data_IF_406667530931
#
_entry.id   IF_406667530931
#
_cell.length_a   1.000
_cell.length_b   1.000
_cell.length_c   1.000
_cell.angle_alpha   90.00
_cell.angle_beta   90.00
_cell.angle_gamma   90.00
#
_symmetry.space_group_name_H-M   'P 1'
#
loop_
_entity.id
_entity.type
_entity.pdbx_description
1 polymer ?
#
# COMPACT_ATOMS: atom_id res chain seq x y z
N UNK A 1 -1.04 26.52 -0.29
CA UNK A 1 -2.26 25.75 -0.22
C UNK A 1 -1.24 24.37 0.39
N UNK A 2 -0.32 24.32 0.13
CA UNK A 2 0.61 23.14 0.70
C UNK A 2 0.75 23.11 2.42
N UNK A 3 0.45 24.47 2.88
CA UNK A 3 0.77 24.19 4.60
C UNK A 3 -0.81 24.11 4.99
N UNK A 4 -2.15 24.47 4.31
CA UNK A 4 -3.60 23.25 4.16
C UNK A 4 -3.04 21.89 3.96
N UNK A 5 -2.52 21.34 3.09
CA UNK A 5 -2.22 19.83 3.30
C UNK A 5 -1.77 19.71 3.97
N UNK A 6 -0.82 20.23 4.52
CA UNK A 6 0.41 19.34 5.72
C UNK A 6 -0.76 19.62 6.77
N UNK A 7 -1.01 20.46 7.11
CA UNK A 7 -2.16 20.33 8.70
C UNK A 7 -2.67 19.25 8.44
N UNK A 8 -3.47 19.12 7.17
CA UNK A 8 -4.78 17.94 6.86
C UNK A 8 -4.00 16.71 7.17
N UNK A 9 -2.72 16.50 6.86
CA UNK A 9 -1.89 15.18 6.96
C UNK A 9 -1.47 15.29 8.55
N UNK A 10 -1.66 16.33 9.27
CA UNK A 10 -1.08 16.37 10.57
C UNK A 10 -2.53 15.53 11.52
N UNK A 11 -3.62 16.28 11.03
CA UNK A 11 -4.69 16.02 11.32
C UNK A 11 -4.89 14.38 11.49
N UNK A 12 -4.46 14.06 9.63
CA UNK A 12 -5.03 12.73 9.62
C UNK A 12 -4.00 12.10 10.39
N UNK A 13 -3.05 12.10 11.05
CA UNK A 13 -1.80 11.09 11.64
C UNK A 13 -2.40 11.05 13.15
N UNK A 14 -2.53 12.49 13.37
CA UNK A 14 -3.35 12.36 15.16
C UNK A 14 -4.27 11.48 15.23
N UNK A 15 -5.65 11.92 14.36
CA UNK A 15 -7.23 11.05 14.09
C UNK A 15 -6.88 9.49 14.39
N UNK A 16 -5.59 8.99 13.35
CA UNK A 16 -5.00 7.74 12.93
C UNK A 16 -4.97 6.47 13.94
N UNK A 17 -4.15 7.01 15.17
CA UNK A 17 -4.43 6.44 16.63
C UNK A 17 -4.98 6.79 17.84
N UNK A 18 -5.22 8.36 17.71
CA UNK A 18 -5.57 9.29 18.79
C UNK A 18 -6.77 9.81 18.87
N UNK A 19 -7.38 10.26 20.26
CA UNK A 19 -8.63 10.87 20.29
C UNK A 19 -9.66 9.52 20.84
N UNK A 20 -10.98 9.96 20.98
CA UNK A 20 -11.99 9.23 21.41
C UNK A 20 -12.09 7.66 20.60
N UNK A 21 -11.69 8.27 19.50
CA UNK A 21 -12.73 6.98 18.13
C UNK A 21 -11.69 7.20 17.01
N UNK A 22 -10.28 6.41 17.34
CA UNK A 22 -9.10 6.91 16.31
C UNK A 22 -9.94 5.65 15.16
N UNK A 23 -9.95 6.05 14.23
CA UNK A 23 -10.29 6.03 13.05
C UNK A 23 -9.06 4.11 12.45
N UNK A 24 -8.35 4.94 12.89
CA UNK A 24 -7.18 3.19 12.32
C UNK A 24 -7.78 2.18 12.65
N UNK A 25 -8.53 2.36 13.75
CA UNK A 25 -8.90 1.14 14.71
C UNK A 25 -10.30 0.99 14.67
N UNK A 26 -11.11 1.58 13.55
CA UNK A 26 -12.49 1.33 13.06
C UNK A 26 -12.68 0.83 11.34
N UNK A 27 -11.60 0.50 11.19
CA UNK A 27 -11.83 -0.28 9.87
C UNK A 27 -11.11 0.44 8.64
N UNK A 28 -10.76 2.17 8.98
CA UNK A 28 -10.55 2.76 7.96
C UNK A 28 -9.00 3.10 7.97
N UNK A 29 -8.04 2.05 8.27
CA UNK A 29 -6.41 2.02 8.72
C UNK A 29 -6.21 1.96 7.17
N UNK A 30 -6.40 1.14 6.13
CA UNK A 30 -6.24 0.61 4.76
C UNK A 30 -6.61 1.51 3.88
N UNK A 31 -7.52 2.24 4.21
CA UNK A 31 -8.09 3.35 2.66
C UNK A 31 -7.27 4.73 3.10
N UNK A 32 -6.98 4.80 4.74
CA UNK A 32 -6.02 5.85 4.65
C UNK A 32 -4.27 6.01 4.09
N UNK A 33 -3.78 4.88 4.62
CA UNK A 33 -2.54 4.62 4.12
C UNK A 33 -2.36 4.72 2.73
N UNK A 34 -3.49 4.02 1.74
CA UNK A 34 -3.77 4.22 0.64
C UNK A 34 -3.74 5.40 0.19
N UNK A 35 -4.60 6.53 0.29
CA UNK A 35 -5.17 7.79 0.44
C UNK A 35 -3.42 8.61 1.09
N UNK A 36 -2.84 8.73 2.18
CA UNK A 36 -1.94 9.71 2.18
C UNK A 36 -0.58 8.91 1.81
N UNK A 37 -0.17 7.62 1.85
CA UNK A 37 1.12 7.40 1.24
C UNK A 37 1.07 6.70 -0.58
N UNK A 38 0.42 6.39 -0.69
CA UNK A 38 -0.58 6.53 -2.38
C UNK A 38 -0.40 8.13 -3.00
N UNK A 39 -1.76 8.39 -2.62
CA UNK A 39 -2.07 9.51 -3.35
C UNK A 39 -1.53 10.49 -3.40
N UNK A 40 -1.74 10.97 -1.85
CA UNK A 40 -1.32 12.22 -1.19
C UNK A 40 0.54 12.76 -1.32
N UNK A 41 0.73 11.68 -1.30
CA UNK A 41 2.82 11.19 -0.95
C UNK A 41 2.88 12.02 -2.83
N UNK A 42 2.45 10.31 -3.55
CA UNK A 42 3.02 10.40 -5.13
C UNK A 42 2.63 11.74 -5.77
N UNK A 43 0.94 11.95 -5.50
CA UNK A 43 0.63 12.80 -6.63
C UNK A 43 0.89 14.67 -5.99
N UNK A 44 1.52 14.24 -4.75
CA UNK A 44 1.80 15.47 -4.26
C UNK A 44 3.05 15.98 -4.44
N UNK A 45 3.90 15.25 -4.53
CA UNK A 45 5.47 14.98 -4.91
C UNK A 45 5.58 15.51 -6.64
N UNK A 46 5.05 14.83 -7.35
CA UNK A 46 4.82 15.01 -8.97
C UNK A 46 4.20 16.92 -9.19
N UNK A 47 3.22 17.09 -8.15
CA UNK A 47 2.55 18.23 -8.29
C UNK A 47 3.45 18.91 -7.79
N UNK A 48 4.32 19.24 -6.96
CA UNK A 48 5.27 19.81 -6.46
C UNK A 48 6.51 20.25 -7.50
N UNK A 49 6.78 18.81 -8.23
CA UNK A 49 8.19 18.85 -8.82
C UNK A 49 8.06 19.56 -10.05
N UNK A 50 6.69 19.37 -10.80
CA UNK A 50 6.40 19.09 -12.31
C UNK A 50 5.40 20.17 -12.29
N UNK A 51 4.73 20.70 -11.32
CA UNK A 51 3.51 21.61 -11.49
C UNK A 51 1.93 21.09 -11.92
N UNK A 52 2.43 19.62 -12.50
CA UNK A 52 0.95 19.23 -12.97
C UNK A 52 1.12 17.52 -12.82
N UNK A 53 -0.09 17.27 -12.57
CA UNK A 53 0.00 15.60 -12.27
C UNK A 53 -0.74 14.89 -13.30
N UNK A 54 -0.37 13.80 -13.80
CA UNK A 54 -0.73 12.86 -15.02
C UNK A 54 -0.70 11.59 -14.85
N UNK A 55 -1.76 10.68 -15.80
CA UNK A 55 -2.26 9.60 -15.40
C UNK A 55 -0.61 8.46 -14.88
N UNK A 56 0.21 8.51 -15.41
CA UNK A 56 1.16 8.08 -15.12
C UNK A 56 1.65 8.11 -13.46
N UNK A 57 1.37 9.26 -13.36
CA UNK A 57 1.83 9.73 -11.45
C UNK A 57 0.58 8.99 -11.28
N UNK A 58 -0.71 9.20 -11.30
CA UNK A 58 -1.67 8.51 -10.89
C UNK A 58 -1.56 6.83 -10.51
N UNK A 59 -1.21 6.10 -11.52
CA UNK A 59 -0.94 4.84 -11.99
C UNK A 59 -0.08 4.70 -10.84
N UNK A 60 1.16 4.87 -10.70
CA UNK A 60 2.76 5.07 -9.79
C UNK A 60 1.62 5.28 -8.29
N UNK A 61 0.89 6.25 -7.90
CA UNK A 61 0.15 6.38 -6.54
C UNK A 61 -0.71 5.36 -6.29
N UNK A 62 -1.36 4.79 -7.39
CA UNK A 62 -2.52 3.57 -6.92
C UNK A 62 -1.61 2.72 -7.00
N UNK A 63 -0.14 2.15 -7.36
CA UNK A 63 0.43 1.23 -7.08
C UNK A 63 1.14 1.68 -6.04
N UNK A 64 1.44 2.39 -5.26
CA UNK A 64 2.33 3.15 -4.12
C UNK A 64 1.53 2.27 -3.18
N UNK A 65 0.13 3.22 -3.25
CA UNK A 65 -0.89 2.85 -2.20
C UNK A 65 -1.01 1.32 -1.93
N UNK A 66 -1.32 0.96 -3.13
CA UNK A 66 -1.79 -0.51 -3.11
C UNK A 66 -0.71 -1.71 -2.46
N UNK A 67 0.44 -1.57 -2.49
CA UNK A 67 1.80 -2.09 -1.93
C UNK A 67 1.52 -1.59 -0.06
N UNK A 68 1.45 -0.44 0.22
CA UNK A 68 1.52 0.41 1.33
C UNK A 68 0.32 -0.34 2.21
N UNK A 69 -0.92 -0.58 1.76
CA UNK A 69 -2.12 -1.41 2.30
C UNK A 69 -1.81 -2.47 2.23
N UNK A 70 -1.19 -3.37 1.36
CA UNK A 70 -0.94 -4.53 1.34
C UNK A 70 0.44 -5.12 2.85
N UNK A 71 0.98 -4.38 3.09
CA UNK A 71 1.60 -4.27 4.12
C UNK A 71 0.87 -3.90 5.59
N UNK A 72 0.18 -3.04 5.33
CA UNK A 72 -0.45 -3.18 6.31
C UNK A 72 -2.13 -4.24 6.99
N UNK A 73 -2.65 -4.73 6.04
CA UNK A 73 -3.37 -5.74 5.78
C UNK A 73 -2.78 -7.09 6.09
N UNK A 74 -1.32 -7.43 5.96
CA UNK A 74 -0.49 -8.65 6.90
C UNK A 74 -0.50 -8.47 7.80
N UNK A 75 0.00 -6.86 8.43
CA UNK A 75 -0.10 -6.24 9.72
C UNK A 75 -1.31 -6.74 10.69
N UNK A 76 -2.61 -6.25 10.17
CA UNK A 76 -3.80 -6.72 10.60
C UNK A 76 -4.07 -7.93 10.43
N UNK A 77 -3.90 -8.48 9.63
CA UNK A 77 -4.08 -10.42 9.36
C UNK A 77 -3.46 -10.96 10.57
N UNK A 78 -2.17 -10.44 10.66
CA UNK A 78 -1.36 -11.27 11.82
C UNK A 78 -2.35 -10.75 12.82
N UNK A 79 -2.97 -10.00 13.09
CA UNK A 79 -2.87 -9.04 14.59
C UNK A 79 -4.60 -9.33 14.88
N UNK A 80 -5.45 -10.23 13.90
CA UNK A 80 -6.79 -10.25 14.16
C UNK A 80 -7.27 -10.96 15.10
N UNK A 81 -6.64 -12.06 15.96
CA UNK A 81 -6.79 -12.48 17.30
C UNK A 81 -6.95 -11.22 18.70
N UNK A 82 -5.43 -10.68 18.35
CA UNK A 82 -5.15 -9.66 19.80
C UNK A 82 -6.25 -8.65 19.57
N UNK A 83 -6.19 -8.02 18.06
CA UNK A 83 -7.10 -6.85 18.04
C UNK A 83 -8.41 -7.60 18.19
N UNK A 84 -9.31 -8.05 18.33
CA UNK A 84 -10.60 -8.84 18.36
C UNK A 84 -10.92 -8.73 20.09
N UNK A 85 -9.47 -9.26 20.99
CA UNK A 85 -10.02 -9.49 21.87
C UNK A 85 -9.82 -7.94 23.46
N UNK A 86 -8.38 -6.79 22.58
CA UNK A 86 -9.11 -5.38 22.68
C UNK A 86 -9.72 -4.64 21.89
N UNK A 87 -10.70 -4.84 21.63
CA UNK A 87 -12.03 -4.03 21.13
C UNK A 87 -11.83 -3.49 19.65
N UNK A 88 -10.65 -3.35 18.90
CA UNK A 88 -9.95 -3.28 17.79
C UNK A 88 -10.61 -3.19 16.48
N UNK A 89 -11.66 -2.50 16.32
CA UNK A 89 -12.38 -3.18 14.63
C UNK A 89 -11.96 -3.02 13.69
N UNK A 90 -10.83 -3.18 12.75
CA UNK A 90 -10.09 -3.01 12.41
C UNK A 90 -10.22 -3.78 10.91
N UNK A 91 -10.57 -3.33 9.81
CA UNK A 91 -10.71 -4.16 8.51
C UNK A 91 -10.38 -5.56 8.32
N UNK A 92 -9.34 -5.82 8.90
CA UNK A 92 -9.35 -7.27 9.29
C UNK A 92 -9.95 -8.02 9.82
N UNK A 93 -10.26 -7.76 11.18
CA UNK A 93 -11.10 -8.37 12.08
C UNK A 93 -13.06 -8.20 11.00
N UNK A 94 -13.33 -7.14 10.62
CA UNK A 94 -14.17 -6.92 10.13
C UNK A 94 -14.55 -7.75 8.81
N UNK A 95 -13.57 -8.16 8.06
CA UNK A 95 -13.81 -9.02 6.91
C UNK A 95 -13.36 -10.75 7.34
N UNK A 96 -12.91 -10.83 8.13
CA UNK A 96 -12.19 -12.22 8.90
C UNK A 96 -10.58 -12.50 8.16
N UNK A 97 -10.29 -13.40 8.29
CA UNK A 97 -9.40 -14.06 7.87
C UNK A 97 -9.59 -14.22 6.28
N UNK A 98 -10.43 -15.17 5.74
CA UNK A 98 -10.22 -15.24 4.23
C UNK A 98 -10.41 -14.26 3.49
N UNK A 99 -11.11 -13.26 3.52
CA UNK A 99 -11.36 -11.73 2.92
C UNK A 99 -10.42 -10.99 2.75
N UNK A 100 -9.05 -11.00 4.00
CA UNK A 100 -8.27 -10.22 4.53
C UNK A 100 -6.90 -10.59 3.54
N UNK A 101 -6.72 -12.04 3.41
CA UNK A 101 -5.77 -12.89 2.19
C UNK A 101 -6.09 -12.47 1.20
N UNK A 102 -7.56 -12.44 0.61
CA UNK A 102 -8.34 -12.46 -0.45
C UNK A 102 -7.59 -10.48 -1.17
N UNK A 103 -7.74 -10.01 -0.50
CA UNK A 103 -7.37 -8.58 0.00
C UNK A 103 -6.08 -8.10 0.00
N UNK A 104 -5.06 -9.13 0.32
CA UNK A 104 -3.48 -8.75 0.23
C UNK A 104 -2.79 -9.50 -0.70
N UNK A 105 -3.55 -10.31 -1.33
CA UNK A 105 -3.57 -10.66 -2.70
C UNK A 105 -3.71 -10.08 -3.70
N UNK A 106 -5.18 -9.27 -4.24
CA UNK A 106 -5.15 -7.91 -4.94
C UNK A 106 -4.43 -7.14 -5.01
N UNK A 107 -3.76 -6.08 -3.64
CA UNK A 107 -3.32 -5.51 -3.49
C UNK A 107 -2.11 -5.49 -3.61
N UNK A 108 -1.16 -6.62 -3.98
CA UNK A 108 0.14 -7.26 -4.39
C UNK A 108 0.12 -7.17 -5.49
N UNK A 109 -0.85 -7.51 -6.25
CA UNK A 109 -1.48 -8.16 -7.69
C UNK A 109 -1.30 -6.11 -8.75
N UNK A 110 -2.36 -5.05 -8.24
CA UNK A 110 -2.81 -4.08 -8.67
C UNK A 110 -1.28 -3.09 -8.96
N UNK A 111 -0.22 -3.48 -8.51
CA UNK A 111 0.70 -3.12 -8.92
C UNK A 111 1.61 -3.05 -10.50
N UNK A 112 1.61 -4.82 -10.39
CA UNK A 112 2.30 -5.34 -11.72
C UNK A 112 1.15 -5.17 -12.82
N UNK A 113 -0.45 -5.42 -12.84
CA UNK A 113 -1.53 -4.70 -13.55
C UNK A 113 -0.97 -3.43 -14.25
N UNK A 114 -0.59 -2.43 -13.27
CA UNK A 114 -0.32 -1.08 -13.63
C UNK A 114 1.12 -1.08 -14.28
N UNK A 115 2.03 -1.55 -13.99
CA UNK A 115 2.92 -2.27 -14.95
C UNK A 115 2.51 -2.55 -16.23
N UNK A 116 1.93 -3.24 -16.19
CA UNK A 116 1.75 -2.96 -17.76
C UNK A 116 0.78 -1.99 -18.52
N UNK A 117 0.44 -1.27 -18.29
CA UNK A 117 -0.71 -0.02 -18.32
C UNK A 117 0.47 1.02 -18.61
N UNK A 118 1.50 1.16 -17.68
CA UNK A 118 2.82 2.32 -18.02
C UNK A 118 4.04 1.83 -19.14
N UNK A 119 3.61 0.66 -19.54
CA UNK A 119 4.41 0.28 -20.92
C UNK A 119 3.50 1.13 -21.85
N UNK A 120 2.60 1.89 -22.04
CA UNK A 120 2.23 2.99 -23.13
C UNK A 120 2.83 4.08 -22.38
N UNK A 121 3.23 4.51 -21.59
CA UNK A 121 4.52 5.81 -21.23
C UNK A 121 5.91 5.34 -21.39
N UNK A 122 6.26 4.66 -21.44
CA UNK A 122 7.61 4.27 -21.80
C UNK A 122 7.73 2.67 -21.43
N UNK A 123 8.31 1.75 -22.68
CA UNK A 123 8.88 0.43 -22.86
C UNK A 123 9.27 -0.03 -21.56
N UNK A 124 10.27 0.69 -21.04
CA UNK A 124 11.05 0.64 -19.81
C UNK A 124 10.54 0.70 -18.24
N UNK A 125 9.00 0.59 -18.51
CA UNK A 125 8.33 0.59 -17.43
C UNK A 125 8.05 -0.75 -16.81
N UNK A 126 7.79 -1.32 -18.07
CA UNK A 126 8.82 -3.29 -17.70
C UNK A 126 9.05 -3.78 -16.57
N UNK A 127 10.50 -2.98 -16.70
CA UNK A 127 11.32 -2.90 -15.24
C UNK A 127 10.76 -3.46 -13.75
N UNK A 128 9.39 -2.57 -13.85
CA UNK A 128 8.37 -2.79 -12.65
C UNK A 128 8.14 -4.38 -12.10
N UNK A 129 8.24 -4.97 -12.93
CA UNK A 129 8.25 -6.60 -13.20
C UNK A 129 9.40 -7.30 -12.43
N UNK A 130 10.36 -6.60 -12.52
CA UNK A 130 11.40 -7.34 -11.35
C UNK A 130 11.04 -7.31 -9.80
N UNK A 131 10.05 -6.36 -9.65
CA UNK A 131 9.58 -6.58 -8.25
C UNK A 131 9.01 -8.14 -7.72
N UNK A 132 8.41 -8.74 -9.09
CA UNK A 132 7.47 -9.69 -9.06
C UNK A 132 8.01 -11.00 -7.74
N UNK A 133 9.64 -11.45 -7.68
CA UNK A 133 10.12 -12.28 -6.69
C UNK A 133 9.45 -11.87 -5.50
N UNK A 134 9.72 -10.93 -5.52
CA UNK A 134 9.32 -10.72 -3.84
C UNK A 134 7.71 -10.51 -3.28
N UNK A 135 7.05 -10.13 -4.79
CA UNK A 135 5.46 -10.71 -4.71
C UNK A 135 4.83 -11.60 -4.58
N UNK A 136 5.54 -12.55 -5.22
CA UNK A 136 5.59 -13.68 -5.30
C UNK A 136 6.10 -14.81 -3.54
N UNK A 137 7.09 -14.14 -2.93
CA UNK A 137 7.29 -14.53 -1.69
C UNK A 137 6.49 -13.77 -0.63
N UNK A 138 5.61 -12.67 -0.81
CA UNK A 138 5.21 -11.91 0.27
C UNK A 138 4.02 -12.93 0.58
N UNK A 139 3.06 -13.26 -1.13
CA UNK A 139 2.01 -13.86 -0.64
C UNK A 139 1.94 -15.22 -0.67
N UNK A 140 3.31 -15.89 -0.58
CA UNK A 140 3.06 -17.68 -0.11
C UNK A 140 2.76 -17.51 1.36
N UNK A 141 3.62 -17.02 2.16
CA UNK A 141 2.84 -17.32 4.04
C UNK A 141 0.78 -16.84 3.75
N UNK A 142 0.59 -15.86 3.23
CA UNK A 142 -0.79 -15.57 2.88
C UNK A 142 -1.93 -16.53 2.26
N UNK A 143 -1.14 -17.45 1.42
CA UNK A 143 -2.17 -18.12 0.24
C UNK A 143 -1.90 -19.25 1.40
N UNK A 144 -0.53 -19.90 1.98
CA UNK A 144 -0.62 -20.99 2.75
C UNK A 144 -1.33 -21.14 4.23
N UNK A 145 -1.96 -19.97 4.14
CA UNK A 145 -2.77 -20.09 5.47
C UNK A 145 -1.98 -19.70 7.08
N UNK A 146 -0.82 -19.54 6.86
CA UNK A 146 0.27 -18.91 8.16
C UNK A 146 -0.57 -17.86 8.93
N UNK A 147 -0.23 -17.62 10.12
CA UNK A 147 -0.94 -16.87 11.13
C UNK A 147 0.30 -16.59 12.12
N UNK A 148 0.03 -15.52 13.16
CA UNK A 148 0.70 -15.16 14.25
C UNK A 148 2.26 -14.34 13.16
N UNK A 149 3.70 -14.77 14.19
CA UNK A 149 4.58 -14.05 13.59
C UNK A 149 4.95 -14.85 12.08
N UNK A 150 4.76 -16.11 11.33
CA UNK A 150 4.59 -16.56 10.60
C UNK A 150 4.74 -15.56 9.13
N UNK A 151 3.53 -14.65 9.38
CA UNK A 151 2.72 -14.17 8.64
C UNK A 151 3.88 -12.67 8.30
N UNK A 152 4.93 -12.37 9.24
CA UNK A 152 6.19 -11.44 9.13
C UNK A 152 6.99 -11.66 8.14
N UNK A 153 6.99 -12.77 6.95
CA UNK A 153 7.62 -12.47 5.48
C UNK A 153 6.89 -11.66 5.18
N UNK A 154 5.30 -11.69 5.00
CA UNK A 154 4.58 -11.13 4.06
C UNK A 154 4.77 -9.64 4.33
N UNK A 155 4.69 -8.86 5.47
CA UNK A 155 5.17 -7.99 5.65
C UNK A 155 6.30 -7.30 4.83
N UNK A 156 7.67 -7.95 5.35
CA UNK A 156 8.73 -7.49 4.87
C UNK A 156 8.96 -7.44 3.16
N UNK A 157 8.22 -8.67 2.95
CA UNK A 157 8.73 -9.11 0.75
C UNK A 157 7.93 -8.04 0.26
N UNK A 158 6.33 -7.34 1.04
CA UNK A 158 5.65 -6.36 0.43
C UNK A 158 6.50 -5.37 0.54
N UNK A 159 6.91 -4.99 1.76
CA UNK A 159 8.12 -3.59 1.70
C UNK A 159 8.89 -3.89 0.89
N UNK A 160 9.45 -4.98 0.12
CA UNK A 160 10.63 -5.12 -0.56
C UNK A 160 10.12 -4.74 -1.64
N UNK A 161 8.99 -5.65 -2.11
CA UNK A 161 7.91 -5.34 -4.03
C UNK A 161 7.93 -4.29 -4.00
N UNK A 162 7.48 -3.28 -3.01
CA UNK A 162 6.93 -1.70 -3.30
C UNK A 162 8.65 -1.13 -3.41
N UNK A 163 9.75 -1.16 -2.71
CA UNK A 163 10.88 -0.74 -2.80
C UNK A 163 11.26 -1.12 -4.15
N UNK A 164 11.99 -2.19 -4.75
CA UNK A 164 12.22 -2.69 -6.16
C UNK A 164 10.67 -1.85 -7.00
N UNK A 165 10.00 -2.38 -7.09
CA UNK A 165 9.07 -1.78 -8.20
C UNK A 165 9.18 -0.10 -8.32
N UNK A 166 8.89 0.80 -6.67
CA UNK A 166 9.11 2.15 -7.17
C UNK A 166 10.52 2.67 -7.77
N UNK A 167 11.55 2.02 -7.49
CA UNK A 167 12.81 2.14 -7.59
C UNK A 167 12.99 1.95 -9.14
N UNK A 168 12.79 0.69 -9.73
CA UNK A 168 12.69 0.43 -11.15
C UNK A 168 11.95 1.09 -12.20
N UNK A 169 10.49 1.65 -11.54
CA UNK A 169 9.34 2.30 -12.43
C UNK A 169 9.93 3.70 -12.49
N UNK A 170 10.23 4.36 -11.48
CA UNK A 170 11.23 5.86 -11.35
C UNK A 170 12.01 5.47 -12.18
N UNK A 171 12.97 5.20 -12.49
CA UNK A 171 14.15 5.37 -13.13
C UNK A 171 13.63 5.27 -14.29
N UNK A 172 12.71 4.39 -14.61
CA UNK A 172 11.95 4.09 -16.36
C UNK A 172 11.29 5.13 -16.61
N UNK A 173 10.52 5.68 -15.65
CA UNK A 173 10.19 7.16 -16.12
C UNK A 173 10.97 7.88 -16.06
N UNK A 174 12.10 8.06 -15.39
CA UNK A 174 12.65 9.25 -15.55
C UNK A 174 14.20 9.73 -16.52
N UNK A 175 14.08 8.33 -17.15
CA UNK A 175 14.86 8.18 -18.06
C UNK A 175 14.31 7.97 -19.38
N UNK A 176 13.44 6.77 -19.49
CA UNK A 176 13.00 6.07 -20.58
C UNK A 176 12.47 7.16 -21.19
#
# INVERSE_FOLDING_TARGET
WLIVVGALCIAGAWFYTGGRTPYGYNGLGEVAVFVFFGLVAVLGTQFVQAGRVDWAGLACAVAVGSFSSAVLVSNNLRDIPTDTVTGKRTLAVRLGDRRTRILHLVLVTVPFVLSVALVAATPWAAAGLLAAPFAVRANAPVRSGASGLALVPALRDSGLAMLVWAAATGLALAFG
#
